data_IF_512508997098
#
_entry.id   IF_512508997098
#
_cell.length_a   1.000
_cell.length_b   1.000
_cell.length_c   1.000
_cell.angle_alpha   90.00
_cell.angle_beta   90.00
_cell.angle_gamma   90.00
#
_symmetry.space_group_name_H-M   'P 1'
#
loop_
_entity.id
_entity.type
_entity.pdbx_description
1 polymer ?
#
# COMPACT_ATOMS: atom_id res chain seq x y z
N UNK A 1 -30.04 9.95 14.70
CA UNK A 1 -29.07 9.47 14.41
C UNK A 1 -28.04 9.76 12.97
N UNK A 2 -26.67 10.12 13.33
CA UNK A 2 -26.19 10.66 11.78
C UNK A 2 -25.37 9.49 11.58
N UNK A 3 -25.39 8.32 10.64
CA UNK A 3 -24.20 8.03 10.26
C UNK A 3 -23.44 8.51 9.58
N UNK A 4 -21.73 7.97 9.86
CA UNK A 4 -20.63 8.44 8.93
C UNK A 4 -20.31 6.61 8.44
N UNK A 5 -19.61 6.92 7.11
CA UNK A 5 -18.62 6.40 6.41
C UNK A 5 -17.56 6.72 6.38
N UNK A 6 -16.74 5.37 7.27
CA UNK A 6 -15.52 5.62 7.41
C UNK A 6 -15.01 4.47 6.79
N UNK A 7 -13.45 4.20 6.48
CA UNK A 7 -12.69 3.33 5.76
C UNK A 7 -11.70 3.26 6.94
N UNK A 8 -10.95 1.91 7.18
CA UNK A 8 -9.89 1.53 8.09
C UNK A 8 -8.63 1.34 7.21
N UNK A 9 -7.30 2.48 7.62
CA UNK A 9 -6.23 2.28 6.71
C UNK A 9 -5.20 1.93 6.92
N UNK A 10 -4.21 1.22 5.91
CA UNK A 10 -2.91 1.65 6.27
C UNK A 10 -2.17 2.54 5.71
N UNK A 11 -1.41 3.84 6.44
CA UNK A 11 -1.09 3.87 5.64
C UNK A 11 0.26 3.80 4.85
N UNK A 12 1.07 4.38 3.69
CA UNK A 12 2.14 4.02 2.40
C UNK A 12 2.74 5.16 2.74
N UNK A 13 4.44 4.98 3.01
CA UNK A 13 5.26 6.40 2.92
C UNK A 13 6.27 6.14 1.63
N UNK A 14 6.84 7.20 1.20
CA UNK A 14 7.64 6.93 0.16
C UNK A 14 8.56 6.66 0.76
N UNK A 15 9.63 5.84 0.24
CA UNK A 15 11.04 5.45 0.38
C UNK A 15 12.53 5.97 -0.18
N UNK A 16 11.94 6.88 -0.49
CA UNK A 16 12.98 8.05 -1.16
C UNK A 16 12.26 9.42 -1.53
N UNK A 17 13.14 10.31 -1.58
CA UNK A 17 12.75 11.85 -2.33
C UNK A 17 12.41 12.46 -3.58
N UNK A 18 12.29 11.01 -4.48
CA UNK A 18 11.87 11.46 -5.59
C UNK A 18 11.38 9.83 -6.47
N UNK A 19 10.84 9.80 -7.28
CA UNK A 19 10.46 8.99 -8.49
C UNK A 19 11.29 7.90 -8.52
N UNK A 20 10.88 7.04 -8.96
CA UNK A 20 11.85 5.54 -10.13
C UNK A 20 12.01 6.46 -11.14
N UNK A 21 13.37 6.26 -11.74
CA UNK A 21 13.56 7.22 -12.99
C UNK A 21 13.55 6.52 -14.03
N UNK A 22 12.95 4.85 -13.78
CA UNK A 22 12.49 3.95 -14.64
C UNK A 22 11.76 4.21 -15.13
N UNK A 23 10.59 3.98 -14.32
CA UNK A 23 9.25 3.98 -14.13
C UNK A 23 8.57 5.13 -14.20
N UNK A 24 9.21 6.28 -13.63
CA UNK A 24 8.88 7.65 -13.38
C UNK A 24 7.54 7.01 -11.93
N UNK A 25 7.12 5.92 -11.28
CA UNK A 25 6.30 5.64 -10.26
C UNK A 25 6.91 6.13 -8.94
N UNK A 26 6.43 6.35 -7.50
CA UNK A 26 7.19 6.47 -6.76
C UNK A 26 6.95 4.91 -6.07
N UNK A 27 8.52 4.52 -4.79
CA UNK A 27 8.18 3.54 -4.42
C UNK A 27 7.63 3.57 -3.01
N UNK A 28 6.76 2.90 -2.35
CA UNK A 28 5.86 3.42 -1.29
C UNK A 28 6.14 1.87 -0.33
N UNK A 29 6.19 2.19 0.84
CA UNK A 29 6.57 0.86 2.05
C UNK A 29 4.85 0.93 3.16
N UNK A 30 4.45 0.23 3.50
CA UNK A 30 3.54 -0.19 4.76
C UNK A 30 4.70 1.00 5.90
N UNK A 31 3.59 2.01 6.27
CA UNK A 31 4.01 2.91 7.75
C UNK A 31 4.06 2.02 8.33
N UNK A 32 4.87 2.26 9.67
CA UNK A 32 5.26 0.94 10.15
C UNK A 32 6.11 1.97 11.96
N UNK A 33 4.93 2.00 13.00
CA UNK A 33 5.55 2.15 14.23
C UNK A 33 5.73 1.33 15.22
N UNK A 34 7.12 1.52 15.44
CA UNK A 34 7.68 0.30 16.50
C UNK A 34 7.95 -1.34 15.90
N UNK A 35 7.59 -1.44 14.77
CA UNK A 35 7.56 -2.57 13.97
C UNK A 35 6.30 -2.95 13.85
N UNK A 36 5.04 -2.48 13.95
CA UNK A 36 3.67 -2.23 14.08
C UNK A 36 2.89 -1.35 12.86
N UNK A 37 2.03 -2.07 12.10
CA UNK A 37 1.74 -1.23 10.86
C UNK A 37 0.83 -0.33 11.68
N UNK A 38 1.05 1.01 11.00
CA UNK A 38 0.26 2.29 11.11
C UNK A 38 -1.22 2.03 11.10
N UNK A 39 -2.35 2.44 11.65
CA UNK A 39 -3.67 2.68 11.19
C UNK A 39 -4.53 3.28 11.67
N UNK A 40 -5.27 4.07 10.62
CA UNK A 40 -6.21 4.94 10.56
C UNK A 40 -7.66 5.20 10.10
N UNK A 41 -8.23 5.79 10.85
CA UNK A 41 -9.73 5.82 10.54
C UNK A 41 -9.91 6.94 9.41
N UNK A 42 -10.61 7.17 8.54
CA UNK A 42 -10.58 8.15 7.25
C UNK A 42 -11.76 8.19 6.79
N UNK A 43 -12.32 9.30 7.18
CA UNK A 43 -13.91 9.87 6.53
C UNK A 43 -13.69 9.27 4.79
N UNK A 44 -14.75 8.45 4.19
CA UNK A 44 -14.74 8.00 2.71
C UNK A 44 -14.90 9.16 1.54
N UNK A 45 -15.48 9.93 2.31
CA UNK A 45 -15.29 11.76 1.52
C UNK A 45 -13.91 12.04 1.55
N UNK A 46 -12.65 11.65 2.07
CA UNK A 46 -11.35 12.25 2.18
C UNK A 46 -10.88 11.11 1.05
N UNK A 47 -11.48 10.10 0.34
CA UNK A 47 -10.92 9.78 -0.38
C UNK A 47 -10.63 10.20 -1.51
N UNK A 48 -9.41 10.60 -2.75
CA UNK A 48 -10.07 11.30 -3.81
C UNK A 48 -10.25 10.53 -4.91
N UNK A 49 -9.63 9.69 -5.02
CA UNK A 49 -9.44 8.62 -5.84
C UNK A 49 -8.43 7.45 -5.89
N UNK A 50 -9.29 6.27 -6.30
CA UNK A 50 -8.28 4.66 -6.54
C UNK A 50 -7.21 5.14 -7.17
N UNK A 51 -5.76 4.63 -6.84
CA UNK A 51 -4.54 4.72 -7.26
C UNK A 51 -4.06 3.24 -8.25
N UNK A 52 -3.64 2.59 -8.95
CA UNK A 52 -2.79 1.65 -9.16
C UNK A 52 -1.72 1.57 -8.23
N UNK A 53 -1.18 0.83 -7.21
CA UNK A 53 0.27 0.15 -7.22
C UNK A 53 0.57 -1.10 -7.65
N UNK A 54 2.07 -1.31 -7.99
CA UNK A 54 2.32 -2.33 -8.55
C UNK A 54 3.44 -2.73 -7.71
N UNK A 55 3.64 -4.18 -7.21
CA UNK A 55 4.33 -4.46 -6.09
C UNK A 55 5.82 -4.17 -6.75
N UNK A 56 6.75 -3.54 -5.98
CA UNK A 56 8.37 -4.02 -6.51
C UNK A 56 8.85 -5.40 -6.17
N UNK A 57 8.64 -6.04 -7.72
CA UNK A 57 9.10 -7.19 -7.91
C UNK A 57 10.91 -7.34 -7.28
N UNK A 58 11.16 -8.51 -6.78
CA UNK A 58 12.28 -9.68 -6.08
C UNK A 58 12.36 -10.29 -7.85
N UNK A 59 13.47 -11.32 -7.01
CA UNK A 59 14.24 -12.17 -7.24
C UNK A 59 13.73 -13.46 -7.43
N UNK A 60 12.30 -13.82 -6.43
CA UNK A 60 12.42 -14.94 -5.63
C UNK A 60 10.55 -15.46 -6.83
N UNK A 61 11.07 -16.37 -7.31
CA UNK A 61 9.71 -16.43 -7.89
C UNK A 61 8.31 -17.09 -6.39
N UNK A 62 7.70 -16.41 -7.57
CA UNK A 62 5.83 -17.10 -6.11
C UNK A 62 5.86 -18.51 -6.21
N UNK A 63 5.00 -18.88 -5.23
CA UNK A 63 4.96 -20.21 -4.74
C UNK A 63 4.14 -20.55 -5.75
N UNK A 64 4.20 -22.08 -5.88
CA UNK A 64 3.22 -22.38 -7.05
C UNK A 64 1.64 -22.43 -6.77
N UNK A 65 1.07 -22.27 -5.25
CA UNK A 65 -0.01 -22.12 -4.80
C UNK A 65 -0.12 -20.85 -4.24
N UNK A 66 0.48 -19.70 -4.82
CA UNK A 66 0.20 -18.40 -4.38
C UNK A 66 -1.13 -17.86 -4.68
N UNK A 67 -1.97 -17.43 -3.72
CA UNK A 67 -3.29 -17.18 -4.30
C UNK A 67 -3.61 -15.49 -4.61
N UNK A 68 -4.45 -15.03 -5.76
CA UNK A 68 -4.13 -14.15 -5.90
C UNK A 68 -4.89 -12.23 -5.07
N UNK A 69 -5.35 -13.16 -4.38
CA UNK A 69 -5.79 -12.05 -3.14
C UNK A 69 -4.85 -11.73 -2.06
N UNK A 70 -3.19 -12.63 -1.64
CA UNK A 70 -2.64 -12.17 -1.07
C UNK A 70 -1.55 -11.00 -1.85
N UNK A 71 -1.86 -10.97 -3.32
CA UNK A 71 -0.98 -10.60 -4.15
C UNK A 71 -0.79 -8.42 -3.19
N UNK A 72 -1.76 -8.10 -2.80
CA UNK A 72 -1.72 -6.97 -2.03
C UNK A 72 -0.86 -6.62 -0.73
N UNK A 73 -0.56 -7.71 -0.47
CA UNK A 73 0.01 -7.78 1.74
C UNK A 73 1.25 -8.83 0.99
N UNK A 74 1.61 -9.27 0.06
CA UNK A 74 2.68 -10.52 -0.23
C UNK A 74 4.12 -9.63 -0.71
N UNK A 75 4.38 -7.94 -0.74
CA UNK A 75 5.11 -7.54 -1.53
C UNK A 75 5.66 -6.42 -0.13
N UNK A 76 6.48 -6.44 0.02
CA UNK A 76 7.51 -5.02 0.99
C UNK A 76 7.12 -3.58 0.72
N UNK A 77 6.96 -3.76 -0.98
CA UNK A 77 7.03 -1.99 -1.45
C UNK A 77 6.66 -2.23 -2.74
N UNK A 78 6.09 -1.28 -3.43
CA UNK A 78 4.74 -0.84 -3.82
C UNK A 78 5.16 0.65 -5.09
#
# INVERSE_FOLDING_TARGET
YILYECALVHWLVPVGVSADPDTGMWVVEPERERGVLTLAIVNVDTIARAARSLPVYGTTALPEKFHISDSLDAFDYY
#
